data_IF_951280436943
#
_entry.id   IF_951280436943
#
_cell.length_a   1.000
_cell.length_b   1.000
_cell.length_c   1.000
_cell.angle_alpha   90.00
_cell.angle_beta   90.00
_cell.angle_gamma   90.00
#
_symmetry.space_group_name_H-M   'P 1'
#
loop_
_entity.id
_entity.type
_entity.pdbx_description
1 polymer ?
#
# COMPACT_ATOMS: atom_id res chain seq x y z
N UNK A 1 -2.62 -10.68 -16.94
CA UNK A 1 -1.97 -9.59 -16.06
C UNK A 1 -2.57 -8.93 -15.01
N UNK A 2 -2.71 -9.03 -14.29
CA UNK A 2 -3.15 -8.45 -13.01
C UNK A 2 -3.21 -7.08 -13.02
N UNK A 3 -4.44 -6.53 -12.17
CA UNK A 3 -4.83 -4.97 -12.18
C UNK A 3 -3.61 -4.58 -11.62
N UNK A 4 -2.53 -4.67 -10.71
CA UNK A 4 -1.83 -3.68 -10.50
C UNK A 4 -0.74 -3.56 -11.58
N UNK A 5 -0.36 -4.67 -12.16
CA UNK A 5 0.52 -4.72 -13.70
C UNK A 5 0.31 -3.58 -14.71
N UNK A 6 -1.59 -3.07 -14.95
CA UNK A 6 -1.97 -2.26 -15.84
C UNK A 6 -2.15 -1.31 -15.55
N UNK A 7 -2.15 -0.34 -14.01
CA UNK A 7 -2.69 0.61 -13.85
C UNK A 7 -0.88 0.99 -14.03
N UNK A 8 0.37 -0.12 -13.14
CA UNK A 8 1.53 0.70 -13.58
C UNK A 8 1.68 0.97 -14.85
N UNK A 9 1.78 -0.04 -16.09
CA UNK A 9 1.68 -0.27 -17.97
C UNK A 9 1.02 1.47 -17.62
N UNK A 10 0.09 1.70 -17.59
CA UNK A 10 -0.71 2.96 -18.27
C UNK A 10 0.06 4.17 -17.09
N UNK A 11 0.34 4.10 -15.76
CA UNK A 11 1.04 5.60 -15.65
C UNK A 11 2.14 5.40 -15.82
N UNK A 12 2.95 4.44 -16.73
CA UNK A 12 4.39 4.54 -17.69
C UNK A 12 4.08 5.28 -18.75
N UNK A 13 3.14 4.83 -19.54
CA UNK A 13 2.64 5.42 -20.95
C UNK A 13 1.79 7.04 -20.75
N UNK A 14 1.50 7.13 -19.80
CA UNK A 14 1.17 8.77 -19.66
C UNK A 14 2.52 9.60 -19.20
N UNK A 15 3.12 9.23 -18.51
CA UNK A 15 4.55 9.80 -18.38
C UNK A 15 5.45 10.02 -19.41
N UNK A 16 5.16 8.88 -20.32
CA UNK A 16 5.77 8.80 -21.70
C UNK A 16 5.44 10.15 -22.47
N UNK A 17 4.10 10.32 -22.33
CA UNK A 17 3.65 11.20 -23.51
C UNK A 17 3.14 12.55 -22.69
N UNK A 18 4.13 12.78 -21.57
CA UNK A 18 4.60 14.27 -21.44
C UNK A 18 5.29 14.80 -22.27
N UNK A 19 5.16 15.51 -22.85
CA UNK A 19 6.26 16.51 -23.66
C UNK A 19 7.41 17.40 -23.25
N UNK A 20 8.57 17.22 -22.42
CA UNK A 20 9.35 17.80 -21.59
C UNK A 20 9.21 19.61 -22.37
N UNK A 21 9.13 19.98 -23.25
CA UNK A 21 8.44 21.09 -23.71
C UNK A 21 7.35 21.93 -23.70
N UNK A 22 6.59 20.90 -22.96
CA UNK A 22 4.96 21.57 -22.41
C UNK A 22 4.76 21.79 -21.02
N UNK A 23 6.04 21.87 -20.14
CA UNK A 23 5.64 21.62 -18.74
C UNK A 23 6.64 22.73 -18.42
N UNK A 24 7.64 23.49 -19.50
CA UNK A 24 8.50 24.34 -19.23
C UNK A 24 8.14 25.83 -18.42
N UNK A 25 7.10 26.70 -19.21
CA UNK A 25 7.47 27.90 -18.77
C UNK A 25 6.29 28.63 -17.87
N UNK A 26 4.91 27.76 -18.14
CA UNK A 26 3.31 28.00 -18.17
C UNK A 26 3.18 27.49 -16.43
N UNK A 27 3.80 26.46 -15.95
CA UNK A 27 3.32 25.90 -14.89
C UNK A 27 3.98 26.15 -13.76
N UNK A 28 5.21 26.72 -13.67
CA UNK A 28 5.87 27.34 -12.16
C UNK A 28 5.32 28.34 -11.63
N UNK A 29 4.40 28.84 -11.76
CA UNK A 29 3.41 30.15 -11.04
C UNK A 29 2.05 29.49 -10.72
N UNK A 30 1.49 28.51 -11.89
CA UNK A 30 0.51 27.82 -11.22
C UNK A 30 0.38 26.25 -10.52
N UNK A 31 2.28 26.46 -10.53
CA UNK A 31 2.43 25.08 -9.17
C UNK A 31 3.17 25.79 -7.69
N UNK A 32 3.13 26.82 -7.97
CA UNK A 32 3.53 27.48 -6.96
C UNK A 32 1.91 28.14 -5.94
N UNK A 33 0.93 28.77 -6.84
CA UNK A 33 -0.65 28.62 -6.31
C UNK A 33 -1.07 27.14 -5.70
N UNK A 34 -1.00 26.09 -6.53
CA UNK A 34 -1.40 25.27 -6.24
C UNK A 34 -0.48 24.75 -4.81
N UNK A 35 0.90 24.56 -4.82
CA UNK A 35 1.68 24.84 -3.75
C UNK A 35 1.08 25.30 -2.03
N UNK A 36 0.90 26.63 -2.10
CA UNK A 36 0.36 27.24 -1.17
C UNK A 36 -1.29 27.04 -0.99
N UNK A 37 -2.14 26.82 -1.97
CA UNK A 37 -3.88 25.85 -1.67
C UNK A 37 -3.36 24.80 -1.35
N UNK A 38 -2.72 23.81 -1.14
CA UNK A 38 -2.32 22.52 -0.87
C UNK A 38 -2.10 22.79 0.72
N UNK A 39 -0.76 23.71 1.27
CA UNK A 39 -0.71 23.69 2.30
C UNK A 39 -1.99 24.46 3.16
N UNK A 40 -2.88 25.18 2.75
CA UNK A 40 -4.16 25.34 3.10
C UNK A 40 -4.94 24.20 3.79
N UNK A 41 -4.88 22.97 2.62
CA UNK A 41 -5.71 22.23 2.30
C UNK A 41 -5.38 21.03 3.78
N UNK A 42 -6.37 20.50 4.69
CA UNK A 42 -5.70 19.25 5.57
C UNK A 42 -5.45 17.87 4.79
N UNK A 43 -4.74 17.42 4.70
CA UNK A 43 -4.27 16.62 4.34
C UNK A 43 -4.88 15.38 4.84
N UNK A 44 -5.53 14.20 4.19
CA UNK A 44 -5.97 13.33 5.08
C UNK A 44 -4.96 12.59 5.82
N UNK A 45 -5.40 12.09 6.82
CA UNK A 45 -4.09 11.20 7.75
C UNK A 45 -3.96 9.94 7.11
N UNK A 46 -2.83 9.87 7.10
CA UNK A 46 -2.50 7.92 7.01
C UNK A 46 -2.36 7.24 8.22
N UNK A 47 -2.88 5.76 7.35
CA UNK A 47 -3.15 4.63 8.56
C UNK A 47 -1.96 3.68 7.79
N UNK A 48 -1.56 3.15 8.99
CA UNK A 48 -0.57 2.01 8.50
C UNK A 48 -1.77 0.29 8.43
N UNK A 49 -1.40 -0.35 7.51
CA UNK A 49 -1.94 -2.22 8.46
C UNK A 49 -0.90 -2.45 8.83
N UNK A 50 -1.02 -3.11 9.96
CA UNK A 50 -0.29 -3.96 10.77
C UNK A 50 -0.43 -5.33 10.71
N UNK A 51 0.13 -6.06 10.34
CA UNK A 51 0.00 -7.60 11.13
C UNK A 51 0.96 -8.20 12.06
N UNK A 52 -0.08 -8.76 12.80
CA UNK A 52 0.32 -9.50 13.72
C UNK A 52 0.74 -10.78 13.87
N UNK A 53 1.84 -11.51 14.54
CA UNK A 53 1.88 -12.82 14.58
C UNK A 53 0.91 -13.75 14.88
N UNK A 54 0.74 -14.56 14.86
CA UNK A 54 0.04 -15.74 15.33
C UNK A 54 0.36 -16.86 15.27
N UNK A 55 0.51 -18.19 15.81
CA UNK A 55 1.07 -19.63 16.34
C UNK A 55 0.53 -19.93 15.28
N UNK A 56 -0.64 -19.82 14.72
CA UNK A 56 -1.89 -21.03 14.08
C UNK A 56 -1.67 -20.70 12.13
N UNK A 57 -1.67 -19.46 12.01
CA UNK A 57 -1.20 -18.75 10.94
C UNK A 57 -0.06 -19.05 10.09
N UNK A 58 0.42 -19.92 9.10
CA UNK A 58 1.12 -20.15 8.15
C UNK A 58 2.45 -18.94 7.60
N UNK A 59 3.40 -19.37 7.91
CA UNK A 59 4.12 -17.44 7.12
C UNK A 59 3.84 -17.97 5.54
N UNK A 60 3.91 -19.26 5.24
CA UNK A 60 3.78 -19.07 3.40
C UNK A 60 2.21 -18.11 3.10
N UNK A 61 1.12 -18.27 4.05
CA UNK A 61 0.28 -17.18 3.89
C UNK A 61 0.27 -16.08 3.75
N UNK A 62 1.04 -15.78 4.93
CA UNK A 62 1.50 -13.99 5.26
C UNK A 62 1.80 -13.79 3.93
N UNK A 63 3.11 -14.41 3.45
CA UNK A 63 3.93 -14.30 2.31
C UNK A 63 3.34 -14.21 1.10
N UNK A 64 2.30 -15.12 1.16
CA UNK A 64 1.25 -15.18 -0.39
C UNK A 64 0.39 -13.63 -0.04
N UNK A 65 -0.15 -13.29 1.10
CA UNK A 65 -1.03 -12.18 1.32
C UNK A 65 -0.20 -11.00 0.90
N UNK A 66 0.95 -10.67 0.98
CA UNK A 66 2.14 -9.45 1.11
C UNK A 66 1.96 -9.55 -0.38
N UNK A 67 2.35 -10.21 -1.14
CA UNK A 67 2.73 -10.51 -2.58
C UNK A 67 1.10 -10.03 -3.36
N UNK A 68 0.35 -10.30 -2.96
CA UNK A 68 -0.93 -10.38 -3.95
C UNK A 68 -1.61 -9.29 -3.18
N UNK A 69 -2.27 -8.68 -2.25
CA UNK A 69 -2.52 -7.48 -1.77
C UNK A 69 -2.25 -6.60 -2.12
N UNK A 70 -0.65 -6.59 -1.21
CA UNK A 70 0.36 -5.23 -1.49
C UNK A 70 1.35 -5.53 -2.02
N UNK A 71 1.00 -6.12 -3.20
CA UNK A 71 2.22 -6.21 -4.57
C UNK A 71 3.82 -6.03 -4.55
N UNK A 72 3.95 -6.66 -3.14
CA UNK A 72 5.22 -6.45 -2.53
C UNK A 72 6.32 -7.38 -3.46
N UNK A 73 7.39 -7.15 -3.49
CA UNK A 73 8.32 -8.43 -4.61
C UNK A 73 8.44 -9.25 -3.17
N UNK A 74 9.23 -10.51 -4.45
CA UNK A 74 8.99 -11.37 -3.30
C UNK A 74 10.04 -11.39 -2.03
N UNK A 75 11.45 -10.72 -2.27
CA UNK A 75 12.43 -10.48 -1.26
C UNK A 75 11.78 -9.57 0.11
N UNK A 76 11.09 -8.78 -0.38
CA UNK A 76 10.38 -8.10 0.74
C UNK A 76 9.33 -8.64 1.42
N UNK A 77 8.49 -9.09 0.62
CA UNK A 77 7.22 -10.17 1.11
C UNK A 77 8.06 -11.04 2.28
N UNK A 78 8.88 -11.68 1.92
CA UNK A 78 9.65 -12.63 2.86
C UNK A 78 10.17 -11.83 3.79
N UNK A 79 11.37 -11.06 3.67
CA UNK A 79 11.74 -10.29 5.10
C UNK A 79 10.71 -9.57 5.59
N UNK A 80 9.54 -9.14 5.19
CA UNK A 80 8.39 -8.43 6.10
C UNK A 80 7.49 -9.70 7.16
N UNK A 81 7.88 -11.01 6.21
CA UNK A 81 7.00 -12.14 6.85
C UNK A 81 7.82 -12.75 8.70
N UNK A 82 9.20 -12.28 7.93
CA UNK A 82 10.17 -13.31 9.00
C UNK A 82 9.83 -11.74 10.15
N UNK A 83 10.19 -10.63 9.77
CA UNK A 83 10.06 -9.79 11.05
C UNK A 83 8.76 -9.83 11.71
N UNK A 84 7.39 -9.93 11.36
CA UNK A 84 6.16 -10.13 11.49
C UNK A 84 6.69 -11.44 12.41
N UNK A 85 6.92 -12.56 12.08
CA UNK A 85 7.66 -13.85 12.95
C UNK A 85 8.11 -13.60 14.31
N UNK A 86 9.37 -12.68 13.78
CA UNK A 86 10.26 -12.85 15.09
C UNK A 86 10.20 -11.53 15.56
N UNK A 87 9.25 -10.74 15.78
CA UNK A 87 9.31 -9.17 16.12
C UNK A 87 7.88 -9.27 16.53
N UNK A 88 7.08 -9.77 16.53
CA UNK A 88 5.42 -9.81 16.60
C UNK A 88 4.51 -9.52 15.75
N UNK A 89 5.06 -8.25 15.13
CA UNK A 89 4.11 -7.43 14.30
C UNK A 89 4.83 -6.64 13.17
N UNK A 90 4.65 -6.40 12.11
CA UNK A 90 5.04 -5.62 11.23
C UNK A 90 3.85 -5.02 10.48
N UNK A 91 4.39 -3.90 9.50
CA UNK A 91 3.61 -2.92 8.61
C UNK A 91 3.51 -3.32 7.43
N UNK A 92 2.55 -3.73 6.64
CA UNK A 92 2.10 -4.38 5.87
C UNK A 92 2.05 -3.18 4.45
N UNK A 93 1.69 -1.78 4.92
CA UNK A 93 1.68 -0.47 4.24
C UNK A 93 0.43 0.52 5.30
N UNK A 94 0.57 1.96 3.99
CA UNK A 94 0.40 2.91 4.39
C UNK A 94 -0.59 3.48 3.98
N UNK A 95 -2.03 3.66 4.18
CA UNK A 95 -2.72 4.34 2.63
C UNK A 95 -3.91 4.97 3.73
N UNK A 96 -4.48 6.42 3.23
CA UNK A 96 -5.45 6.68 3.70
C UNK A 96 -6.74 5.92 4.21
N UNK A 97 -7.39 6.18 5.57
CA UNK A 97 -8.19 5.35 6.13
C UNK A 97 -9.09 4.01 5.31
N UNK A 98 -9.97 4.86 4.28
CA UNK A 98 -10.58 4.24 3.58
C UNK A 98 -10.37 2.94 3.08
N UNK A 99 -8.87 3.22 1.89
CA UNK A 99 -8.55 2.38 1.53
C UNK A 99 -7.47 1.35 2.82
N UNK A 100 -6.65 1.10 3.38
CA UNK A 100 -6.71 0.61 4.90
C UNK A 100 -7.71 -0.49 5.28
N UNK A 101 -8.86 0.65 5.66
CA UNK A 101 -10.10 -0.48 5.82
C UNK A 101 -10.34 -1.17 4.97
N UNK A 102 -10.48 -0.63 3.67
CA UNK A 102 -10.51 -1.98 2.13
C UNK A 102 -9.77 -3.13 2.19
N UNK A 103 -8.36 -2.69 2.21
CA UNK A 103 -7.10 -3.88 2.19
C UNK A 103 -6.98 -4.66 3.54
N UNK A 104 -7.33 -4.09 5.24
CA UNK A 104 -7.67 -4.93 5.97
C UNK A 104 -9.24 -6.31 5.77
N UNK A 105 -9.79 -5.15 5.19
CA UNK A 105 -11.54 -6.36 4.95
C UNK A 105 -10.90 -7.81 4.14
N UNK A 106 -9.77 -7.22 2.92
CA UNK A 106 -9.53 -8.07 2.16
C UNK A 106 -8.51 -9.56 1.97
N UNK A 107 -7.70 -8.69 3.21
CA UNK A 107 -7.14 -9.67 3.90
C UNK A 107 -7.93 -10.63 4.89
N UNK A 108 -8.80 -10.19 5.48
CA UNK A 108 -9.64 -11.00 6.78
C UNK A 108 -10.34 -11.77 5.98
N UNK A 109 -10.65 -11.53 4.92
CA UNK A 109 -11.50 -12.42 4.14
C UNK A 109 -10.63 -13.04 3.49
N UNK A 110 -9.45 -13.21 3.27
CA UNK A 110 -8.90 -14.37 2.33
C UNK A 110 -7.91 -15.32 3.99
N UNK A 111 -8.05 -14.95 4.99
CA UNK A 111 -7.49 -15.72 6.42
C UNK A 111 -9.00 -16.23 6.57
N UNK A 112 -10.08 -15.68 6.76
CA UNK A 112 -11.24 -16.29 6.99
C UNK A 112 -11.49 -17.80 6.25
N UNK A 113 -10.83 -17.58 4.46
CA UNK A 113 -11.81 -18.80 4.13
C UNK A 113 -10.90 -19.89 4.19
N UNK A 114 -9.53 -19.30 4.38
CA UNK A 114 -8.35 -20.61 4.92
C UNK A 114 -8.20 -20.84 6.18
N UNK A 115 -9.07 -20.48 7.31
CA UNK A 115 -9.42 -20.86 8.48
C UNK A 115 -8.31 -20.42 9.07
N UNK A 116 -7.35 -19.31 8.74
CA UNK A 116 -6.02 -19.11 9.47
C UNK A 116 -6.58 -17.50 10.53
N UNK A 117 -6.31 -17.80 11.55
CA UNK A 117 -6.43 -16.58 12.87
C UNK A 117 -5.85 -15.39 12.63
N UNK A 118 -5.53 -14.84 11.60
CA UNK A 118 -4.31 -13.92 11.37
C UNK A 118 -4.96 -12.59 11.56
N UNK A 119 -4.47 -11.65 12.57
CA UNK A 119 -4.86 -10.34 12.88
C UNK A 119 -4.29 -9.17 12.28
N UNK A 120 -4.97 -8.61 12.07
CA UNK A 120 -4.90 -7.78 11.20
C UNK A 120 -5.42 -5.96 11.53
N UNK A 121 -4.68 -5.29 11.88
CA UNK A 121 -5.59 -3.38 12.73
C UNK A 121 -4.87 -2.65 11.68
N UNK A 122 -5.66 -1.76 11.50
CA UNK A 122 -5.51 -0.35 11.45
C UNK A 122 -5.31 0.75 12.09
N UNK A 123 -4.02 1.13 12.36
CA UNK A 123 -3.25 1.89 12.73
C UNK A 123 -3.35 3.68 12.65
N UNK A 124 -3.70 4.83 13.20
CA UNK A 124 -3.24 5.93 12.19
C UNK A 124 -1.42 6.12 12.65
N UNK A 125 -1.29 6.53 11.80
CA UNK A 125 0.31 7.13 11.33
C UNK A 125 0.75 7.90 12.67
#
# INVERSE_FOLDING_TARGET
MDWYEMIKILSATLSQKQDPNRVAPVDKPELDLLEKDEAKVKRPSMWHIVLYNDDYTPMNFVEFVLKTLFHMPMLDALALTLAVHTKGKGIAGTYTFEVAEQKQYEVLSMAKVEEHPLRVEVERV
#
